data_IF_154575381844
#
_entry.id   IF_154575381844
#
_cell.length_a   1.000
_cell.length_b   1.000
_cell.length_c   1.000
_cell.angle_alpha   90.00
_cell.angle_beta   90.00
_cell.angle_gamma   90.00
#
_symmetry.space_group_name_H-M   'P 1'
#
loop_
_entity.id
_entity.type
_entity.pdbx_description
1 polymer ?
#
# COMPACT_ATOMS: atom_id res chain seq x y z
N UNK A 1 -16.09 8.23 -0.25
CA UNK A 1 -15.84 7.92 -0.98
C UNK A 1 -14.99 7.70 -1.86
N UNK A 2 -14.87 6.40 -2.40
CA UNK A 2 -14.41 5.01 -3.01
C UNK A 2 -13.84 4.93 -4.57
N UNK A 3 -12.55 5.86 -5.05
CA UNK A 3 -12.73 6.09 -6.55
C UNK A 3 -12.94 4.52 -7.37
N UNK A 4 -13.15 4.91 -8.39
CA UNK A 4 -12.86 3.23 -9.32
C UNK A 4 -12.29 3.66 -10.38
N UNK A 5 -10.66 3.00 -10.44
CA UNK A 5 -9.90 3.28 -11.71
C UNK A 5 -10.19 2.38 -12.40
N UNK A 6 -9.95 2.75 -13.58
CA UNK A 6 -9.55 2.10 -14.89
C UNK A 6 -8.13 0.84 -14.79
N UNK A 7 -8.22 -0.08 -13.64
CA UNK A 7 -7.20 -1.26 -13.64
C UNK A 7 -6.83 -2.11 -14.81
N UNK A 8 -5.39 -2.65 -15.04
CA UNK A 8 -5.68 -4.27 -15.79
C UNK A 8 -5.96 -5.14 -15.37
N UNK A 9 -7.13 -6.22 -16.29
CA UNK A 9 -7.67 -7.19 -15.36
C UNK A 9 -6.40 -8.16 -14.98
N UNK A 10 -5.45 -8.13 -16.27
CA UNK A 10 -4.91 -9.53 -16.03
C UNK A 10 -3.74 -9.52 -15.39
N UNK A 11 -3.54 -7.59 -15.18
CA UNK A 11 -2.30 -7.62 -14.00
C UNK A 11 -2.77 -7.80 -12.83
N UNK A 12 -3.76 -7.21 -12.26
CA UNK A 12 -4.63 -7.69 -11.18
C UNK A 12 -4.76 -9.53 -10.80
N UNK A 13 -5.23 -10.26 -11.94
CA UNK A 13 -5.29 -11.36 -11.56
C UNK A 13 -3.59 -11.77 -11.72
N UNK A 14 -2.88 -11.32 -12.27
CA UNK A 14 -1.27 -11.98 -11.84
C UNK A 14 -0.83 -11.59 -10.49
N UNK A 15 -0.97 -10.51 -9.73
CA UNK A 15 -0.82 -10.01 -8.38
C UNK A 15 -1.59 -10.70 -7.22
N UNK A 16 -3.05 -10.97 -7.55
CA UNK A 16 -3.49 -11.93 -6.80
C UNK A 16 -2.79 -13.67 -6.68
N UNK A 17 -2.85 -14.10 -7.66
CA UNK A 17 -2.04 -15.39 -7.70
C UNK A 17 -0.34 -15.38 -7.36
N UNK A 18 0.10 -14.31 -7.26
CA UNK A 18 1.71 -14.34 -6.64
C UNK A 18 1.86 -14.30 -5.02
N UNK A 19 0.29 -13.51 -4.72
CA UNK A 19 -0.18 -12.64 -3.02
C UNK A 19 -0.49 -14.10 -2.37
N UNK A 20 -1.08 -14.82 -3.52
CA UNK A 20 -1.96 -16.26 -2.36
C UNK A 20 -0.56 -17.57 -2.56
N UNK A 21 0.69 -17.51 -3.04
CA UNK A 21 1.67 -18.52 -3.19
C UNK A 21 2.63 -17.99 -2.05
N UNK A 22 2.56 -16.56 -1.42
CA UNK A 22 3.74 -16.25 -0.60
C UNK A 22 3.12 -16.23 1.12
N UNK A 23 3.86 -16.92 1.89
CA UNK A 23 3.71 -17.04 3.26
C UNK A 23 4.66 -16.04 3.85
N UNK A 24 3.28 -15.66 4.58
CA UNK A 24 3.76 -14.14 5.83
C UNK A 24 4.10 -14.47 7.07
N UNK A 25 5.17 -14.20 7.74
CA UNK A 25 5.03 -13.93 9.16
C UNK A 25 3.54 -13.39 9.75
N UNK A 26 3.23 -13.83 10.93
CA UNK A 26 1.31 -12.98 11.30
C UNK A 26 2.00 -11.46 11.49
N UNK A 27 3.05 -11.15 12.12
CA UNK A 27 3.31 -9.50 11.90
C UNK A 27 3.19 -8.55 10.41
N UNK A 28 3.88 -9.39 9.62
CA UNK A 28 3.65 -9.03 8.16
C UNK A 28 2.26 -8.68 7.81
N UNK A 29 1.46 -10.07 8.21
CA UNK A 29 0.32 -10.29 7.81
C UNK A 29 -0.58 -8.98 8.01
N UNK A 30 0.00 -8.91 9.43
CA UNK A 30 -0.86 -7.90 10.13
C UNK A 30 -0.66 -6.30 9.53
N UNK A 31 0.74 -5.67 9.21
CA UNK A 31 1.00 -4.64 8.56
C UNK A 31 0.61 -4.42 7.41
N UNK A 32 0.60 -5.41 6.20
CA UNK A 32 0.11 -5.53 4.98
C UNK A 32 -1.09 -5.42 4.64
N UNK A 33 -2.03 -6.27 5.71
CA UNK A 33 -3.45 -5.75 6.17
C UNK A 33 -4.23 -4.21 5.93
N UNK A 34 -3.59 -3.87 7.06
CA UNK A 34 -4.09 -2.41 7.54
C UNK A 34 -3.68 -1.53 6.93
N UNK A 35 -2.58 -1.68 5.74
CA UNK A 35 -1.97 -0.66 4.01
C UNK A 35 -3.11 -0.72 3.73
N UNK A 36 -3.28 -1.99 2.83
CA UNK A 36 -3.84 -2.33 2.33
C UNK A 36 -5.22 -1.97 2.15
N UNK A 37 -5.85 -1.80 3.52
CA UNK A 37 -7.24 -2.08 3.64
C UNK A 37 -7.26 -0.56 3.86
N UNK A 38 -6.95 0.32 4.33
CA UNK A 38 -6.88 1.86 4.25
C UNK A 38 -7.27 2.42 2.51
N UNK A 39 -6.17 1.49 1.55
CA UNK A 39 -6.02 2.14 0.31
C UNK A 39 -7.28 1.53 -0.33
N UNK A 40 -7.91 0.41 -0.08
CA UNK A 40 -9.03 -0.01 -0.86
C UNK A 40 -10.43 0.47 -0.05
N UNK A 41 -10.43 1.50 1.09
CA UNK A 41 -11.56 1.95 1.12
C UNK A 41 -11.53 3.44 0.20
N UNK A 42 -10.28 3.62 -0.61
CA UNK A 42 -10.26 4.87 -1.19
C UNK A 42 -10.43 4.51 -2.59
N UNK A 43 -9.82 3.12 -2.95
CA UNK A 43 -9.58 2.98 -4.05
C UNK A 43 -10.67 1.45 -4.25
N UNK A 44 -11.54 1.25 -5.85
CA UNK A 44 -11.87 0.47 -5.76
C UNK A 44 -10.99 -0.83 -6.30
N UNK A 45 -10.21 -1.84 -6.02
CA UNK A 45 -8.78 -2.59 -6.18
C UNK A 45 -9.52 -4.10 -5.40
N UNK A 46 -9.59 -5.46 -6.19
CA UNK A 46 -9.82 -6.31 -5.08
C UNK A 46 -8.60 -6.53 -4.10
N UNK A 47 -8.71 -7.08 -3.02
CA UNK A 47 -8.07 -6.77 -1.35
C UNK A 47 -6.94 -7.74 -1.73
N UNK A 48 -6.94 -8.46 -2.40
CA UNK A 48 -5.35 -9.73 -2.51
C UNK A 48 -4.57 -8.38 -3.73
N UNK A 49 -5.20 -8.10 -4.57
CA UNK A 49 -4.45 -7.51 -5.31
C UNK A 49 -3.67 -6.46 -4.85
N UNK A 50 -4.49 -5.61 -3.94
CA UNK A 50 -3.58 -4.62 -3.04
C UNK A 50 -2.31 -5.38 -2.01
N UNK A 51 -3.35 -6.16 -1.19
CA UNK A 51 -2.63 -7.11 -0.13
C UNK A 51 -0.79 -7.08 -1.01
N UNK A 52 -0.92 -8.05 -2.21
CA UNK A 52 0.18 -8.15 -3.03
C UNK A 52 1.39 -6.19 -3.33
N UNK A 53 0.52 -5.77 -3.49
CA UNK A 53 1.25 -4.86 -4.08
C UNK A 53 1.64 -3.31 -2.81
N UNK A 54 1.47 -3.96 -1.60
CA UNK A 54 1.48 -3.47 -0.46
C UNK A 54 3.11 -4.37 0.12
N UNK A 55 2.73 -5.70 -0.36
CA UNK A 55 3.51 -6.71 0.25
C UNK A 55 5.01 -6.48 -0.60
N UNK A 56 4.83 -5.83 -2.03
CA UNK A 56 5.57 -5.87 -2.72
C UNK A 56 6.35 -4.22 -2.18
N UNK A 57 5.44 -3.62 -2.28
CA UNK A 57 6.23 -2.05 -1.50
C UNK A 57 7.23 -1.98 -0.06
N UNK A 58 6.72 -2.90 0.65
CA UNK A 58 7.51 -3.08 1.84
C UNK A 58 8.60 -3.96 1.55
N UNK A 59 8.86 -4.83 0.60
CA UNK A 59 10.08 -5.67 0.30
C UNK A 59 10.72 -4.65 -0.66
N UNK A 60 10.33 -3.74 -1.06
CA UNK A 60 11.13 -2.87 -1.76
C UNK A 60 11.97 -1.54 -1.15
N UNK A 61 11.41 -1.61 -0.30
CA UNK A 61 11.73 -0.47 0.85
C UNK A 61 12.84 -1.37 1.74
N UNK A 62 12.41 -2.58 2.38
CA UNK A 62 13.68 -3.68 3.09
C UNK A 62 15.01 -3.59 2.27
N UNK A 63 14.70 -3.67 0.96
CA UNK A 63 15.77 -3.37 -0.16
C UNK A 63 16.35 -2.16 -0.41
N UNK A 64 15.74 -1.19 -0.09
CA UNK A 64 16.01 0.22 -0.56
C UNK A 64 16.77 0.46 0.68
N UNK A 65 16.49 -0.17 2.23
CA UNK A 65 17.35 0.95 3.41
C UNK A 65 18.14 -0.05 3.97
N UNK A 66 18.34 -1.38 3.69
CA UNK A 66 18.76 -2.66 4.22
C UNK A 66 18.11 -2.81 5.37
N UNK A 67 17.03 -2.47 5.69
CA UNK A 67 16.18 -2.60 7.25
C UNK A 67 14.99 -3.60 6.72
N UNK A 68 14.84 -4.65 8.35
CA UNK A 68 13.56 -5.15 8.45
C UNK A 68 12.25 -4.65 8.80
N UNK A 69 11.11 -5.25 8.21
CA UNK A 69 10.04 -4.68 8.62
C UNK A 69 9.55 -4.74 10.31
N UNK A 70 10.37 -5.65 10.67
CA UNK A 70 10.00 -5.82 12.49
C UNK A 70 10.86 -4.70 12.91
N UNK A 71 11.65 -3.63 12.09
CA UNK A 71 12.48 -2.60 13.14
C UNK A 71 11.67 -1.60 12.78
N UNK A 72 10.61 -1.23 12.05
CA UNK A 72 9.17 -0.36 12.23
C UNK A 72 8.63 -0.04 13.24
N UNK A 73 7.90 -0.94 13.87
CA UNK A 73 7.72 -1.40 15.33
C UNK A 73 8.92 -0.55 16.27
N UNK A 74 9.66 -0.24 16.15
CA UNK A 74 10.77 0.64 17.21
C UNK A 74 11.42 1.59 16.78
N UNK A 75 10.96 2.15 15.43
CA UNK A 75 11.42 3.67 15.17
C UNK A 75 10.90 4.58 15.77
N UNK A 76 10.93 5.74 16.38
CA UNK A 76 10.84 7.02 16.50
C UNK A 76 9.32 7.46 15.48
N UNK A 77 8.44 8.10 15.87
CA UNK A 77 7.18 8.09 15.76
C UNK A 77 7.76 9.01 14.03
N UNK A 78 8.12 10.03 14.04
CA UNK A 78 8.60 10.86 12.91
C UNK A 78 9.55 10.06 12.02
N UNK A 79 10.24 8.95 12.37
CA UNK A 79 10.79 8.32 11.70
C UNK A 79 10.07 6.95 10.98
N UNK A 80 9.09 6.57 11.73
CA UNK A 80 8.09 5.69 11.39
C UNK A 80 7.03 6.69 10.40
N UNK A 81 6.74 7.92 10.69
CA UNK A 81 5.84 8.48 9.64
C UNK A 81 6.26 8.54 8.20
N UNK A 82 7.80 9.06 8.41
CA UNK A 82 8.66 9.01 7.10
C UNK A 82 8.52 7.88 6.20
N UNK A 83 9.18 6.75 7.14
CA UNK A 83 8.88 5.39 6.16
C UNK A 83 7.62 4.88 5.63
N UNK A 84 6.73 5.11 6.75
CA UNK A 84 5.25 4.71 5.99
C UNK A 84 4.85 5.74 4.42
N UNK A 85 5.35 7.33 4.77
CA UNK A 85 5.11 7.81 3.70
C UNK A 85 5.97 7.49 2.71
N UNK A 86 7.70 6.83 2.40
CA UNK A 86 7.76 6.45 1.39
C UNK A 86 7.73 4.70 0.92
N UNK A 87 6.75 3.82 1.93
CA UNK A 87 6.03 2.61 1.66
C UNK A 87 4.82 3.28 0.79
N UNK A 88 3.92 4.21 0.89
CA UNK A 88 2.88 4.42 0.07
C UNK A 88 3.40 5.06 -0.76
N UNK A 89 4.43 5.73 -1.36
CA UNK A 89 4.76 6.01 -2.44
C UNK A 89 5.47 5.06 -3.43
N UNK A 90 6.13 4.47 -3.02
CA UNK A 90 6.26 3.11 -3.64
C UNK A 90 5.15 2.06 -4.05
N UNK A 91 4.20 1.54 -3.42
CA UNK A 91 2.94 1.40 -3.71
C UNK A 91 2.23 1.95 -4.51
N UNK A 92 2.41 3.50 -4.71
CA UNK A 92 1.61 4.28 -5.61
C UNK A 92 2.69 4.52 -6.86
N UNK A 93 3.21 4.17 -6.88
CA UNK A 93 4.58 4.16 -8.57
C UNK A 93 3.94 2.53 -8.84
N UNK A 94 3.53 1.28 -8.52
CA UNK A 94 3.53 -0.09 -8.15
C UNK A 94 1.94 0.09 -9.16
N UNK A 95 1.04 0.52 -8.72
CA UNK A 95 -0.84 0.38 -8.70
C UNK A 95 -0.83 1.64 -10.01
N UNK A 96 -0.09 2.53 -10.58
CA UNK A 96 0.29 3.47 -11.63
C UNK A 96 0.70 2.93 -12.85
N UNK A 97 1.37 1.42 -12.75
CA UNK A 97 2.01 0.91 -13.80
C UNK A 97 0.94 0.06 -14.40
N UNK A 98 0.02 -0.38 -13.40
CA UNK A 98 -1.32 -1.49 -13.47
C UNK A 98 -2.32 -0.70 -13.92
N UNK A 99 -2.60 0.67 -14.03
CA UNK A 99 -3.53 1.25 -14.48
C UNK A 99 -3.83 0.61 -16.44
N UNK A 100 -4.89 1.07 -17.17
CA UNK A 100 -5.05 0.78 -18.73
C UNK A 100 -5.57 1.90 -19.07
N UNK A 101 -4.59 2.08 -20.13
CA UNK A 101 -4.67 3.72 -21.04
C UNK A 101 -6.73 3.89 -21.19
N UNK A 102 -6.97 4.87 -21.28
CA UNK A 102 -5.81 6.20 -21.29
C UNK A 102 -5.79 6.14 -19.85
N UNK A 103 -4.29 6.82 -18.89
CA UNK A 103 -3.97 6.97 -17.33
C UNK A 103 -4.07 8.21 -17.36
N UNK A 104 -4.18 8.94 -17.52
CA UNK A 104 -3.84 10.47 -16.93
C UNK A 104 -5.15 10.59 -16.03
N UNK A 105 -6.08 10.44 -16.42
CA UNK A 105 -7.31 11.07 -15.02
C UNK A 105 -7.33 9.87 -13.59
N UNK A 106 -6.77 8.47 -14.45
CA UNK A 106 -6.67 7.90 -13.11
C UNK A 106 -5.70 7.87 -12.41
N UNK A 107 -4.64 8.10 -12.68
CA UNK A 107 -2.97 8.60 -12.23
C UNK A 107 -3.43 9.43 -11.27
N UNK A 108 -4.39 10.58 -11.39
CA UNK A 108 -4.51 11.86 -10.41
C UNK A 108 -5.50 11.86 -9.53
N UNK A 109 -7.06 10.62 -9.84
CA UNK A 109 -7.66 10.08 -9.08
C UNK A 109 -6.74 9.02 -7.84
N UNK A 110 -5.83 8.13 -8.48
CA UNK A 110 -4.73 7.46 -7.81
C UNK A 110 -4.46 8.43 -6.74
N UNK A 111 -3.15 8.93 -7.23
CA UNK A 111 -2.70 10.25 -6.71
C UNK A 111 -3.28 10.88 -5.19
N UNK A 112 -4.97 11.24 -5.52
CA UNK A 112 -5.68 12.01 -4.30
C UNK A 112 -6.30 10.67 -3.15
N UNK A 113 -6.39 9.63 -4.11
CA UNK A 113 -6.32 8.20 -2.94
C UNK A 113 -5.57 7.68 -2.20
N UNK A 114 -4.58 7.92 -2.31
CA UNK A 114 -3.21 7.05 -1.85
C UNK A 114 -3.37 8.58 -0.69
N UNK A 115 -2.84 9.60 -1.31
CA UNK A 115 -2.98 10.92 -0.05
C UNK A 115 -3.89 10.71 1.02
N UNK A 116 -5.08 10.08 0.59
CA UNK A 116 -6.42 10.09 2.03
C UNK A 116 -6.18 9.26 2.79
N UNK A 117 -5.87 7.76 2.35
CA UNK A 117 -5.38 6.65 2.37
C UNK A 117 -4.22 6.96 3.60
N UNK A 118 -3.04 7.83 3.18
CA UNK A 118 -1.71 8.04 4.10
C UNK A 118 -2.41 8.99 5.56
N UNK A 119 -3.55 9.72 5.16
CA UNK A 119 -4.21 10.75 6.14
C UNK A 119 -5.00 10.32 7.22
N UNK A 120 -5.65 9.11 6.81
CA UNK A 120 -6.06 7.94 7.69
C UNK A 120 -5.00 7.20 8.71
N UNK A 121 -4.34 6.84 8.01
CA UNK A 121 -2.98 6.10 8.37
C UNK A 121 -2.17 7.15 9.67
N UNK A 122 -2.27 8.32 9.46
CA UNK A 122 -1.69 9.30 10.52
C UNK A 122 -2.91 9.40 11.50
N UNK A 123 -3.72 9.60 11.46
CA UNK A 123 -5.29 9.93 12.66
C UNK A 123 -5.30 8.26 13.19
N UNK A 124 -4.70 7.13 12.50
CA UNK A 124 -5.18 6.23 13.38
C UNK A 124 -3.80 6.02 14.53
N UNK A 125 -3.03 6.20 13.99
CA UNK A 125 -1.70 6.60 14.64
C UNK A 125 -1.28 7.51 15.82
N UNK A 126 -1.99 8.48 15.87
CA UNK A 126 -2.32 9.51 16.57
C UNK A 126 -3.44 9.00 17.80
N UNK A 127 -4.51 8.31 17.42
CA UNK A 127 -5.41 7.47 18.65
C UNK A 127 -4.65 6.79 19.24
N UNK A 128 -3.77 5.98 18.56
CA UNK A 128 -3.37 4.93 19.31
C UNK A 128 -2.46 5.40 20.86
N UNK A 129 -1.63 6.90 20.17
CA UNK A 129 -1.01 7.42 21.25
C UNK A 129 -1.66 8.08 22.78
N UNK A 130 -3.04 8.29 22.71
CA UNK A 130 -4.26 8.59 23.51
C UNK A 130 -4.37 7.19 24.45
#
# INVERSE_FOLDING_TARGET
MTYALNFNKEEISSRQIDYARVNFKPEQQKLIKIISNLVCEQIKIPELAMRCVTWYALSDWQKIKDKQIGEIANMEISEKLTTFKEIFNIGKVRLKEMLSYPKEQSELLLDIAIERAFKYYLQHLHKMQR
#
